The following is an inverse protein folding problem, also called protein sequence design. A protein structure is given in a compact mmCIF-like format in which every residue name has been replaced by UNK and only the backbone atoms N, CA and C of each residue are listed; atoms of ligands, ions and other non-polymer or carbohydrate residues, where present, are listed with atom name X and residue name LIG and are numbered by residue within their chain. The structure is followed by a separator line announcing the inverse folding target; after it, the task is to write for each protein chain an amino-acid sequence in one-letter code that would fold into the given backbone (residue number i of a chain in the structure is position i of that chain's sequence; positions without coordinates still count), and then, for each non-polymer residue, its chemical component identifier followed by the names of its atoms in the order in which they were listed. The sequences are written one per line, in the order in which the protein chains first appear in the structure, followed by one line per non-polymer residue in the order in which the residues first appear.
data_IF_809657813060
#
_entry.id   IF_809657813060
#
_cell.length_a   1.000
_cell.length_b   1.000
_cell.length_c   1.000
_cell.angle_alpha   90.00
_cell.angle_beta   90.00
_cell.angle_gamma   90.00
#
_symmetry.space_group_name_H-M   'P 1'
#
loop_
_entity.id
_entity.type
_entity.pdbx_description
1 polymer ?
#
# COMPACT_ATOMS: atom_id res chain seq x y z
N UNK A 1 19.48 -18.37 -15.71
CA UNK A 1 20.03 -17.36 -15.37
C UNK A 1 19.33 -16.10 -14.80
N UNK A 2 18.80 -16.59 -13.62
CA UNK A 2 18.14 -15.49 -13.18
C UNK A 2 19.02 -14.42 -12.43
N UNK A 3 19.12 -13.01 -12.67
CA UNK A 3 19.68 -11.90 -12.52
C UNK A 3 18.76 -11.61 -10.74
N UNK A 4 20.37 -12.10 -10.35
CA UNK A 4 19.98 -11.26 -8.53
C UNK A 4 20.25 -9.84 -8.86
N UNK A 5 18.98 -9.26 -8.50
CA UNK A 5 18.87 -8.07 -7.75
C UNK A 5 19.31 -8.17 -6.57
N UNK A 6 20.23 -7.29 -6.47
CA UNK A 6 20.96 -6.89 -5.05
C UNK A 6 19.63 -6.16 -4.22
N UNK A 7 18.70 -6.92 -3.80
CA UNK A 7 17.69 -6.38 -3.05
C UNK A 7 18.79 -6.29 -1.39
N UNK A 8 18.92 -4.93 -1.38
CA UNK A 8 19.29 -4.11 -0.48
C UNK A 8 18.25 -4.49 1.09
N UNK A 9 18.55 -5.15 2.08
CA UNK A 9 17.33 -5.90 2.95
C UNK A 9 16.61 -4.85 3.40
N UNK A 10 15.54 -4.49 2.65
CA UNK A 10 14.63 -3.58 3.30
C UNK A 10 14.19 -4.09 4.95
N UNK A 11 13.87 -3.12 5.43
CA UNK A 11 13.88 -2.93 6.77
C UNK A 11 12.57 -4.22 7.03
N UNK A 12 11.48 -4.48 5.97
CA UNK A 12 10.24 -5.09 6.66
C UNK A 12 10.89 -6.73 5.77
N UNK A 13 11.85 -7.13 5.57
CA UNK A 13 12.67 -8.73 5.80
C UNK A 13 13.03 -8.76 7.43
N UNK A 14 13.50 -7.27 7.91
CA UNK A 14 13.66 -7.71 9.37
C UNK A 14 12.68 -7.89 10.55
N UNK A 15 11.55 -7.11 10.23
CA UNK A 15 10.39 -8.19 11.07
C UNK A 15 9.54 -8.96 10.89
N UNK A 16 9.78 -9.48 9.64
CA UNK A 16 9.36 -11.32 9.27
C UNK A 16 9.87 -11.97 9.68
N UNK A 17 11.87 -11.64 9.64
CA UNK A 17 12.69 -12.46 9.89
C UNK A 17 12.64 -12.79 11.37
N UNK A 18 12.55 -11.91 12.18
CA UNK A 18 12.17 -11.80 13.87
C UNK A 18 11.32 -12.69 13.73
N UNK A 19 10.18 -12.10 13.29
CA UNK A 19 8.77 -13.20 13.53
C UNK A 19 9.32 -14.63 13.44
N UNK A 20 9.51 -14.75 12.39
CA UNK A 20 10.08 -16.55 12.09
C UNK A 20 11.09 -17.05 13.26
N UNK A 21 11.83 -16.37 13.62
CA UNK A 21 12.96 -16.66 14.30
C UNK A 21 12.55 -16.64 15.70
N UNK A 22 11.63 -16.09 16.10
CA UNK A 22 11.35 -15.99 17.59
C UNK A 22 10.28 -17.48 17.53
N UNK A 23 10.09 -17.99 16.38
CA UNK A 23 9.30 -18.78 16.50
C UNK A 23 9.54 -20.25 16.26
N UNK A 24 10.48 -20.28 15.73
CA UNK A 24 11.62 -21.68 15.01
C UNK A 24 10.74 -22.25 15.48
N UNK A 25 11.55 -22.70 16.76
CA UNK A 25 10.94 -23.90 17.52
C UNK A 25 9.24 -24.86 17.31
N UNK A 26 8.48 -23.89 17.34
CA UNK A 26 6.81 -24.47 16.33
C UNK A 26 7.30 -24.47 15.13
N UNK A 27 8.13 -23.90 14.32
CA UNK A 27 7.94 -23.39 12.52
C UNK A 27 8.92 -25.29 12.32
N UNK A 28 9.74 -25.67 13.13
CA UNK A 28 10.33 -26.38 12.75
C UNK A 28 10.12 -28.31 13.43
N UNK A 29 8.64 -28.12 14.37
CA UNK A 29 8.34 -29.22 14.55
C UNK A 29 7.34 -30.16 13.94
N UNK A 30 7.62 -31.48 14.35
CA UNK A 30 6.88 -32.19 13.01
C UNK A 30 5.71 -32.37 13.41
N UNK A 31 4.96 -32.40 12.31
CA UNK A 31 3.41 -31.96 11.91
C UNK A 31 3.05 -30.25 12.44
N UNK A 32 3.88 -29.10 12.23
CA UNK A 32 3.65 -27.82 12.23
C UNK A 32 2.51 -27.51 10.94
N UNK A 33 1.67 -26.89 11.13
CA UNK A 33 0.26 -26.21 10.74
C UNK A 33 0.77 -25.21 10.82
N UNK A 34 0.59 -23.62 9.74
CA UNK A 34 0.77 -22.14 9.99
C UNK A 34 -0.17 -21.90 10.33
N UNK A 35 -0.18 -20.72 11.41
CA UNK A 35 -1.22 -19.95 11.80
C UNK A 35 -1.62 -18.52 11.37
N UNK A 36 -2.69 -18.15 11.57
CA UNK A 36 -2.93 -16.90 10.61
C UNK A 36 -1.94 -15.66 10.59
N UNK A 37 -1.14 -15.93 11.66
CA UNK A 37 0.17 -15.01 11.63
C UNK A 37 0.93 -15.13 11.10
N UNK A 38 1.56 -16.21 10.71
CA UNK A 38 2.56 -16.85 9.59
C UNK A 38 2.38 -16.56 8.66
N UNK A 39 0.79 -17.11 7.98
CA UNK A 39 0.46 -16.44 6.91
C UNK A 39 0.74 -14.62 6.60
N UNK A 40 0.12 -14.17 7.27
CA UNK A 40 0.11 -12.64 7.40
C UNK A 40 1.58 -12.32 7.61
N UNK A 41 2.57 -12.79 8.17
CA UNK A 41 4.19 -12.66 7.90
C UNK A 41 4.69 -13.39 6.66
N UNK A 42 4.19 -14.38 5.88
CA UNK A 42 4.91 -14.83 4.61
C UNK A 42 4.69 -13.86 3.55
N UNK A 43 6.19 -13.71 2.79
CA UNK A 43 6.03 -13.10 1.96
C UNK A 43 6.06 -14.05 0.14
N UNK A 44 4.50 -14.03 -0.25
CA UNK A 44 5.14 -14.78 -1.72
C UNK A 44 4.54 -13.51 -2.32
N UNK A 45 5.50 -13.28 -3.52
CA UNK A 45 4.92 -12.14 -4.86
C UNK A 45 3.82 -13.11 -5.87
N UNK A 46 2.79 -12.01 -5.60
CA UNK A 46 1.65 -12.18 -6.58
C UNK A 46 2.15 -12.37 -7.90
N UNK A 47 1.77 -14.14 -8.45
CA UNK A 47 1.83 -14.17 -9.32
C UNK A 47 0.53 -14.23 -10.72
N UNK A 48 0.63 -13.87 -11.75
CA UNK A 48 -0.59 -13.88 -12.63
C UNK A 48 -2.14 -12.57 -11.67
N UNK A 49 -3.16 -12.65 -11.64
CA UNK A 49 -4.26 -12.21 -12.07
C UNK A 49 -5.10 -13.09 -10.48
N UNK A 50 -5.48 -12.52 -9.54
CA UNK A 50 -6.48 -13.18 -8.99
C UNK A 50 -7.50 -12.30 -8.63
N UNK A 51 -8.62 -13.31 -8.41
CA UNK A 51 -10.23 -12.34 -7.91
C UNK A 51 -10.67 -12.78 -7.31
N UNK A 52 -11.03 -11.80 -6.18
CA UNK A 52 -11.26 -12.16 -5.02
C UNK A 52 -12.85 -12.05 -4.76
N UNK A 53 -14.28 -12.36 -4.39
CA UNK A 53 -15.64 -11.37 -4.29
C UNK A 53 -15.50 -11.32 -3.03
N UNK A 54 -15.70 -9.91 -2.57
CA UNK A 54 -15.56 -9.74 -0.77
C UNK A 54 -17.69 -9.43 -0.87
N UNK A 55 -18.18 -9.83 0.57
CA UNK A 55 -18.79 -9.15 0.56
C UNK A 55 -18.78 -8.42 1.82
N UNK A 56 -18.91 -6.75 1.52
CA UNK A 56 -19.25 -5.75 3.02
C UNK A 56 -20.67 -5.45 3.12
N UNK A 57 -21.06 -5.94 4.16
CA UNK A 57 -22.70 -5.49 4.44
C UNK A 57 -23.71 -6.55 3.12
N UNK A 58 -24.48 -5.54 2.63
CA UNK A 58 -25.49 -6.28 1.62
C UNK A 58 -24.46 -5.88 0.16
N UNK A 59 -23.41 -4.89 -0.13
CA UNK A 59 -23.10 -4.74 -1.60
C UNK A 59 -21.69 -6.07 -1.77
N UNK A 60 -21.63 -6.66 -2.74
CA UNK A 60 -20.68 -7.81 -3.17
C UNK A 60 -19.68 -7.11 -4.02
N UNK A 61 -18.47 -7.18 -3.66
CA UNK A 61 -17.51 -6.62 -4.33
C UNK A 61 -16.65 -7.38 -5.19
N UNK A 62 -15.87 -7.11 -6.09
CA UNK A 62 -14.90 -8.18 -6.96
C UNK A 62 -13.67 -7.42 -6.85
N UNK A 63 -12.70 -7.88 -5.93
CA UNK A 63 -11.58 -7.59 -5.89
C UNK A 63 -10.08 -8.41 -6.64
N UNK A 64 -9.87 -7.28 -7.33
CA UNK A 64 -8.54 -7.85 -8.39
C UNK A 64 -7.37 -7.15 -7.75
N UNK A 65 -6.50 -8.58 -7.64
CA UNK A 65 -5.14 -7.72 -7.30
C UNK A 65 -4.59 -8.24 -7.84
N UNK A 66 -3.71 -6.85 -8.44
CA UNK A 66 -2.27 -6.62 -9.95
C UNK A 66 -0.89 -6.67 -9.34
N UNK A 67 -0.09 -7.38 -9.75
CA UNK A 67 1.57 -7.73 -9.09
C UNK A 67 1.68 -5.84 -9.50
N UNK A 68 2.63 -6.15 -8.35
CA UNK A 68 3.66 -5.18 -8.43
C UNK A 68 4.96 -4.95 -8.98
N UNK A 69 5.47 -6.46 -9.71
CA UNK A 69 6.71 -5.91 -10.09
C UNK A 69 6.98 -5.46 -11.68
N UNK A 70 7.88 -4.70 -12.08
CA UNK A 70 7.98 -3.63 -13.21
C UNK A 70 7.51 -4.02 -14.24
N UNK A 71 7.70 -5.16 -14.87
CA UNK A 71 7.40 -5.71 -15.92
C UNK A 71 5.92 -6.32 -16.06
N UNK A 72 5.01 -6.46 -14.86
CA UNK A 72 3.52 -6.95 -15.20
C UNK A 72 2.75 -5.21 -14.88
N UNK A 73 3.30 -4.42 -13.98
CA UNK A 73 2.90 -2.98 -14.69
C UNK A 73 2.74 -2.77 -15.68
N UNK A 74 3.43 -2.69 -16.87
CA UNK A 74 2.87 -2.56 -17.74
C UNK A 74 2.12 -2.68 -18.30
N UNK A 75 1.17 -4.25 -17.54
CA UNK A 75 0.00 -4.28 -18.23
C UNK A 75 -1.34 -4.31 -17.45
N UNK A 76 -1.03 -3.20 -16.28
CA UNK A 76 -2.17 -2.65 -15.08
C UNK A 76 -3.06 -2.04 -16.58
N UNK A 77 -2.64 -1.26 -17.56
CA UNK A 77 -3.83 -0.49 -18.54
C UNK A 77 -5.02 -1.52 -18.67
N UNK A 78 -4.85 -2.18 -18.67
CA UNK A 78 -5.62 -3.95 -19.40
C UNK A 78 -6.69 -4.35 -18.66
N UNK A 79 -6.77 -3.30 -17.17
CA UNK A 79 -7.94 -3.80 -16.11
C UNK A 79 -8.22 -2.65 -16.04
N UNK A 80 -7.92 -1.39 -16.11
CA UNK A 80 -8.55 -0.38 -15.65
C UNK A 80 -10.11 0.39 -16.31
N UNK A 81 -10.56 -0.18 -17.21
CA UNK A 81 -11.56 -0.12 -18.18
C UNK A 81 -13.25 -0.61 -16.90
N UNK A 82 -12.53 -1.75 -16.26
CA UNK A 82 -13.36 -2.22 -15.25
C UNK A 82 -13.25 -1.74 -13.97
N UNK A 83 -12.28 -1.09 -13.69
CA UNK A 83 -12.14 -0.42 -12.21
C UNK A 83 -12.91 0.65 -12.24
N UNK A 84 -13.77 0.33 -11.02
CA UNK A 84 -14.59 1.68 -10.24
C UNK A 84 -13.42 2.27 -9.17
N UNK A 85 -12.73 1.32 -8.50
CA UNK A 85 -11.63 1.96 -7.37
C UNK A 85 -10.57 1.30 -7.43
N UNK A 86 -9.87 1.87 -7.37
CA UNK A 86 -8.13 1.32 -6.79
C UNK A 86 -7.96 1.76 -5.30
N UNK A 87 -7.69 0.61 -4.79
CA UNK A 87 -6.89 1.08 -3.66
C UNK A 87 -5.07 0.51 -3.80
N UNK A 88 -4.52 1.67 -3.26
CA UNK A 88 -2.87 1.91 -3.28
C UNK A 88 -2.38 1.74 -2.24
N UNK A 89 -1.14 0.91 -1.75
CA UNK A 89 -0.74 0.74 -0.36
C UNK A 89 0.66 1.27 -0.86
N UNK A 90 0.72 2.49 0.17
CA UNK A 90 2.00 3.31 0.68
C UNK A 90 2.73 2.65 1.41
N UNK A 91 3.97 2.27 1.53
CA UNK A 91 4.41 1.84 2.92
C UNK A 91 5.59 2.74 3.33
N UNK A 92 4.96 3.15 4.60
CA UNK A 92 5.94 4.37 5.33
C UNK A 92 7.09 3.96 5.53
N UNK A 93 7.71 2.61 5.88
CA UNK A 93 8.83 2.29 6.11
C UNK A 93 9.97 3.18 5.20
N UNK A 94 9.32 3.39 3.91
CA UNK A 94 10.38 3.96 2.71
C UNK A 94 10.46 5.31 3.07
N UNK A 95 10.17 5.59 4.15
CA UNK A 95 10.76 7.30 4.79
C UNK A 95 11.68 7.07 5.51
N UNK A 96 11.97 5.98 6.08
CA UNK A 96 13.71 5.27 6.72
C UNK A 96 14.53 4.89 6.34
N UNK A 97 14.46 5.06 5.06
CA UNK A 97 15.20 4.08 3.72
C UNK A 97 16.15 5.41 3.36
N UNK A 98 17.30 5.34 3.82
CA UNK A 98 18.58 5.82 2.79
C UNK A 98 18.12 6.32 1.21
N UNK A 99 17.48 5.06 0.59
CA UNK A 99 17.88 5.03 -0.70
C UNK A 99 16.77 5.80 -0.99
N UNK A 100 15.58 6.25 -0.25
CA UNK A 100 14.40 7.29 -0.58
C UNK A 100 15.12 8.26 -0.57
N UNK A 101 15.88 8.96 -0.32
CA UNK A 101 16.69 10.41 -0.95
C UNK A 101 17.76 10.70 -1.37
N UNK A 102 17.96 9.38 -2.14
CA UNK A 102 19.16 9.39 -3.18
C UNK A 102 18.88 9.94 -4.43
N UNK A 103 17.80 9.92 -4.82
CA UNK A 103 17.65 10.89 -6.20
C UNK A 103 17.42 10.08 -7.01
N UNK A 104 17.86 8.40 -7.48
CA UNK A 104 18.32 7.81 -8.58
C UNK A 104 16.61 7.62 -9.18
N UNK A 105 15.78 7.50 -8.98
CA UNK A 105 14.60 7.62 -8.86
C UNK A 105 13.63 8.38 -7.88
N UNK A 106 12.96 9.29 -8.64
CA UNK A 106 11.90 10.42 -7.54
C UNK A 106 11.00 9.34 -7.04
N UNK A 107 11.02 9.07 -5.67
CA UNK A 107 10.41 8.18 -4.84
C UNK A 107 9.28 7.34 -5.65
N UNK A 108 9.94 6.04 -5.52
CA UNK A 108 9.21 4.96 -6.67
C UNK A 108 7.88 5.26 -6.69
N UNK A 109 7.27 4.97 -5.07
CA UNK A 109 5.64 4.81 -4.83
C UNK A 109 5.04 6.25 -5.26
N UNK A 110 5.87 7.91 -5.38
CA UNK A 110 4.87 8.72 -5.68
C UNK A 110 4.90 8.47 -7.29
N UNK A 111 6.00 8.01 -8.29
CA UNK A 111 6.11 8.24 -9.41
C UNK A 111 5.02 7.01 -9.79
N UNK A 112 5.11 6.17 -8.85
CA UNK A 112 3.77 5.15 -9.31
C UNK A 112 2.56 5.75 -9.40
N UNK A 113 1.89 6.13 -8.17
CA UNK A 113 1.03 7.33 -8.32
C UNK A 113 0.46 8.15 -8.85
N UNK A 114 1.81 8.93 -9.48
CA UNK A 114 1.21 10.02 -10.15
C UNK A 114 0.81 9.45 -12.01
N UNK A 115 1.61 8.20 -12.20
CA UNK A 115 1.23 7.60 -13.68
C UNK A 115 -0.43 7.21 -13.27
N UNK A 116 -0.53 6.43 -12.16
CA UNK A 116 -1.97 5.87 -12.10
C UNK A 116 -3.48 7.40 -11.95
N UNK A 117 -2.73 8.15 -11.49
CA UNK A 117 -3.56 9.69 -11.80
C UNK A 117 -3.70 10.25 -12.87
N UNK A 118 -2.52 10.10 -13.55
CA UNK A 118 -2.67 11.01 -14.97
C UNK A 118 -3.29 10.10 -16.32
N UNK A 119 -3.50 8.47 -15.65
CA UNK A 119 -3.99 7.69 -16.52
C UNK A 119 -5.51 8.18 -16.95
N UNK A 120 -5.72 8.47 -18.17
CA UNK A 120 -7.17 8.79 -18.85
C UNK A 120 -8.22 7.85 -18.77
N UNK A 121 -7.81 6.12 -18.55
CA UNK A 121 -9.16 5.49 -18.30
C UNK A 121 -9.09 5.78 -16.70
N UNK A 122 -8.48 6.50 -15.96
CA UNK A 122 -8.59 6.73 -14.18
C UNK A 122 -9.41 7.28 -13.80
N UNK A 123 -9.74 8.68 -14.92
CA UNK A 123 -10.23 9.68 -14.66
C UNK A 123 -11.68 9.55 -13.49
N UNK A 124 -12.56 8.64 -13.95
CA UNK A 124 -13.28 8.04 -13.07
C UNK A 124 -13.35 7.29 -12.12
N UNK A 125 -12.19 6.95 -11.68
CA UNK A 125 -12.12 5.91 -10.60
C UNK A 125 -11.45 6.74 -9.15
N UNK A 126 -12.60 5.88 -8.37
CA UNK A 126 -12.23 6.69 -6.83
C UNK A 126 -10.79 6.27 -6.64
N UNK A 127 -10.55 6.88 -5.83
CA UNK A 127 -9.24 6.02 -4.93
C UNK A 127 -9.00 5.87 -3.48
N UNK A 128 -8.67 4.77 -3.03
CA UNK A 128 -8.23 4.52 -1.41
C UNK A 128 -6.94 4.30 -1.04
N UNK A 129 -6.23 5.41 -0.42
CA UNK A 129 -4.50 5.62 -0.16
C UNK A 129 -4.13 5.13 1.38
N UNK A 130 -4.48 3.63 1.34
CA UNK A 130 -3.41 3.25 3.00
C UNK A 130 -2.09 3.66 2.89
N UNK A 131 -1.68 4.13 3.77
CA UNK A 131 -0.05 4.32 4.37
C UNK A 131 -0.16 3.90 4.96
N UNK A 132 -0.10 2.68 5.01
CA UNK A 132 0.11 1.00 5.36
C UNK A 132 1.72 1.17 6.50
N UNK A 133 1.77 0.21 7.78
CA UNK A 133 3.06 -0.66 8.14
C UNK A 133 3.34 0.98 9.27
N UNK A 134 2.31 1.96 9.60
CA UNK A 134 2.59 2.37 10.53
C UNK A 134 3.15 2.15 12.15
N UNK A 135 3.28 1.06 12.20
CA UNK A 135 3.53 0.45 13.40
C UNK A 135 4.80 0.18 13.33
N UNK A 136 5.60 -0.60 12.01
CA UNK A 136 6.79 -0.40 11.64
C UNK A 136 7.68 0.75 11.48
N UNK A 137 7.05 1.89 11.32
CA UNK A 137 7.61 3.06 10.97
C UNK A 137 7.50 3.84 12.02
N UNK A 138 6.65 3.56 13.19
CA UNK A 138 6.46 4.10 15.02
C UNK A 138 8.07 3.48 15.55
N UNK A 139 8.24 2.37 14.82
CA UNK A 139 9.88 2.00 15.31
C UNK A 139 10.77 2.33 14.45
N UNK A 140 10.94 2.24 13.47
CA UNK A 140 12.36 2.80 12.21
C UNK A 140 12.06 4.09 12.72
N UNK A 141 11.63 4.98 12.62
CA UNK A 141 11.43 6.35 13.03
C UNK A 141 12.20 6.51 14.32
N UNK A 142 12.54 6.01 15.23
CA UNK A 142 13.26 6.13 16.03
C UNK A 142 14.83 6.19 16.06
N UNK A 143 15.19 7.44 15.85
CA UNK A 143 16.28 7.45 15.43
C UNK A 143 16.74 7.69 14.00
N UNK A 144 15.93 7.62 13.23
CA UNK A 144 16.14 8.49 11.99
C UNK A 144 16.17 9.90 11.61
N UNK A 145 16.94 10.14 10.83
CA UNK A 145 16.63 11.42 10.85
C UNK A 145 16.36 12.02 9.29
N UNK A 146 15.23 12.97 9.66
CA UNK A 146 14.21 13.12 8.56
C UNK A 146 14.58 14.38 7.81
N UNK A 147 15.60 15.40 8.08
CA UNK A 147 16.08 16.22 7.30
C UNK A 147 16.36 16.57 5.84
N UNK A 148 16.70 15.28 5.90
CA UNK A 148 16.41 15.12 4.08
C UNK A 148 15.82 14.87 3.60
N UNK A 149 14.50 14.77 4.30
CA UNK A 149 13.20 14.83 3.40
C UNK A 149 12.66 16.74 3.24
N UNK A 150 12.82 16.92 4.18
CA UNK A 150 13.10 18.74 4.48
C UNK A 150 13.32 19.34 5.27
N UNK A 151 14.44 20.47 5.10
CA UNK A 151 15.02 20.97 5.95
C UNK A 151 14.53 21.12 7.45
N UNK A 152 13.24 21.75 6.94
CA UNK A 152 11.91 21.77 8.75
C UNK A 152 11.74 20.80 9.23
N UNK A 153 11.64 19.99 9.19
CA UNK A 153 11.32 18.12 9.54
C UNK A 153 12.12 17.99 10.14
N UNK A 154 11.40 17.71 11.70
CA UNK A 154 12.31 17.45 12.75
C UNK A 154 11.66 15.90 13.68
N UNK A 155 10.51 15.68 12.93
CA UNK A 155 9.61 14.50 13.75
C UNK A 155 9.34 13.13 12.55
N UNK A 156 8.46 12.38 13.02
CA UNK A 156 7.95 11.05 11.86
C UNK A 156 7.11 11.74 11.73
N UNK A 157 6.12 12.42 12.62
CA UNK A 157 4.88 13.22 12.72
C UNK A 157 4.86 14.29 11.63
N UNK A 158 5.79 14.82 11.41
CA UNK A 158 6.59 16.04 10.36
C UNK A 158 6.35 15.21 9.21
N UNK A 159 7.25 14.30 8.79
CA UNK A 159 7.56 13.70 8.18
C UNK A 159 6.26 12.87 7.57
N UNK A 160 5.48 12.17 8.10
CA UNK A 160 4.39 11.32 7.70
C UNK A 160 3.29 12.96 7.02
N UNK A 161 3.10 13.80 7.58
CA UNK A 161 2.02 15.15 7.48
C UNK A 161 2.81 15.30 6.18
N UNK A 162 4.05 15.40 5.91
CA UNK A 162 5.12 15.88 4.42
C UNK A 162 4.60 14.78 3.33
N UNK A 163 4.86 13.67 3.74
CA UNK A 163 4.27 12.34 3.26
C UNK A 163 3.28 12.39 2.53
N UNK A 164 2.02 12.28 3.23
CA UNK A 164 0.86 12.78 3.18
C UNK A 164 0.14 13.90 2.14
N UNK A 165 0.96 14.98 2.27
CA UNK A 165 0.65 16.31 2.02
C UNK A 165 0.90 16.47 0.00
N UNK A 166 2.11 15.58 0.22
CA UNK A 166 2.75 15.62 -0.80
C UNK A 166 1.75 14.24 -2.48
N UNK A 167 1.10 13.46 -1.36
CA UNK A 167 0.13 12.50 -2.61
C UNK A 167 -1.05 13.23 -2.49
N UNK A 168 -1.51 14.25 -1.36
CA UNK A 168 -2.72 14.75 -1.37
C UNK A 168 -3.05 15.66 -2.62
N UNK A 169 -1.84 16.35 -2.50
CA UNK A 169 -1.72 17.35 -3.84
C UNK A 169 -1.30 16.75 -5.05
N UNK A 170 -1.93 15.42 -5.74
CA UNK A 170 -1.55 15.17 -7.06
C UNK A 170 -2.81 14.09 -6.60
N UNK A 171 -3.67 13.90 -5.56
CA UNK A 171 -4.84 12.93 -5.43
C UNK A 171 -5.71 13.89 -6.35
N UNK A 172 -6.78 12.74 -7.05
CA UNK A 172 -8.17 13.24 -7.46
C UNK A 172 -9.02 13.53 -6.54
N UNK A 173 -10.11 14.15 -7.00
CA UNK A 173 -11.03 14.80 -5.11
C UNK A 173 -11.94 13.62 -4.81
N UNK A 174 -12.06 12.39 -5.60
CA UNK A 174 -12.57 10.96 -5.01
C UNK A 174 -11.26 10.49 -4.15
N UNK A 175 -10.59 10.81 -3.73
CA UNK A 175 -9.78 10.40 -2.58
C UNK A 175 -9.81 10.10 -1.58
N UNK A 176 -9.42 9.14 -0.47
CA UNK A 176 -9.55 8.81 0.94
C UNK A 176 -8.72 8.41 1.10
N UNK A 177 -7.90 9.17 2.23
CA UNK A 177 -6.44 8.96 2.44
C UNK A 177 -6.77 8.19 4.03
N UNK A 178 -5.48 7.31 4.53
CA UNK A 178 -5.96 6.20 5.62
C UNK A 178 -4.86 5.91 5.99
N UNK A 179 -3.96 6.31 7.31
CA UNK A 179 -3.23 5.69 7.76
C UNK A 179 -3.53 4.59 8.90
N UNK A 180 -2.59 3.15 8.51
CA UNK A 180 -2.93 1.83 9.20
C UNK A 180 -1.87 1.33 9.17
N UNK A 181 -1.87 0.28 10.19
CA UNK A 181 -0.94 -1.02 9.92
C UNK A 181 -2.24 -2.33 9.75
N UNK A 182 -1.68 -2.64 8.60
CA UNK A 182 -2.88 -3.81 7.87
C UNK A 182 -2.56 -5.21 8.70
N UNK A 183 -1.88 -5.20 9.96
CA UNK A 183 -1.33 -6.26 10.51
C UNK A 183 -2.24 -6.28 12.12
N UNK A 184 -2.78 -5.37 12.12
CA UNK A 184 -3.60 -4.75 13.37
C UNK A 184 -4.42 -3.45 13.09
N UNK A 185 -5.67 -4.06 12.11
CA UNK A 185 -6.33 -2.88 11.47
C UNK A 185 -7.90 -3.59 11.73
N UNK A 186 -8.26 -3.51 13.19
CA UNK A 186 -9.84 -4.08 13.58
C UNK A 186 -10.99 -3.20 13.03
N UNK A 187 -10.68 -2.27 12.77
CA UNK A 187 -11.48 -1.46 11.95
C UNK A 187 -11.45 -1.40 10.79
N UNK A 188 -10.72 -2.07 9.84
CA UNK A 188 -10.12 -1.77 8.06
C UNK A 188 -12.14 -2.22 7.49
N UNK A 189 -12.46 -2.73 7.84
CA UNK A 189 -14.01 -3.14 6.94
C UNK A 189 -14.65 -1.97 6.80
N UNK A 190 -14.82 -1.22 7.96
CA UNK A 190 -15.42 -0.60 8.43
C UNK A 190 -14.91 1.32 7.44
N UNK A 191 -13.52 1.43 7.79
CA UNK A 191 -12.83 2.55 7.03
C UNK A 191 -12.90 2.38 5.97
N UNK A 192 -12.84 0.77 4.78
CA UNK A 192 -13.25 0.24 3.50
C UNK A 192 -14.84 0.75 3.04
N UNK A 193 -15.71 0.52 3.86
CA UNK A 193 -17.24 0.41 3.68
C UNK A 193 -17.44 2.12 3.44
N UNK A 194 -17.01 3.01 4.42
CA UNK A 194 -16.94 4.20 4.56
C UNK A 194 -16.26 4.87 3.51
N UNK A 195 -15.21 4.83 2.62
CA UNK A 195 -14.73 4.93 1.53
C UNK A 195 -15.80 4.95 0.54
N UNK A 196 -15.77 3.69 0.52
CA UNK A 196 -16.88 3.19 -1.27
C UNK A 196 -17.74 3.72 -1.28
N UNK A 197 -18.57 3.80 0.07
CA UNK A 197 -19.74 4.32 0.24
C UNK A 197 -20.12 5.88 -0.11
N UNK A 198 -18.87 6.43 0.17
CA UNK A 198 -18.37 8.25 -0.26
C UNK A 198 -18.13 8.32 -1.84
N UNK A 199 -17.37 7.42 -2.22
CA UNK A 199 -16.83 7.28 -3.88
C UNK A 199 -18.17 6.62 -4.44
N UNK A 200 -19.26 6.23 -4.04
CA UNK A 200 -20.55 5.89 -5.00
C UNK A 200 -21.57 6.37 -5.03
N UNK A 201 -21.93 6.88 -3.64
CA UNK A 201 -22.54 8.18 -3.33
C UNK A 201 -22.30 9.52 -4.82
N UNK A 202 -20.75 9.47 -4.95
CA UNK A 202 -20.19 10.49 -5.86
C UNK A 202 -20.68 10.38 -7.52
N UNK A 203 -20.40 8.92 -7.32
CA UNK A 203 -20.91 8.52 -8.65
C UNK A 203 -21.55 8.59 -9.13
N UNK A 204 -23.05 8.27 -8.25
CA UNK A 204 -24.16 8.50 -8.60
C UNK A 204 -24.87 10.05 -9.08
N UNK A 205 -24.16 10.81 -7.94
CA UNK A 205 -24.63 12.19 -8.23
C UNK A 205 -24.42 12.59 -9.84
N UNK A 206 -23.43 12.39 -10.14
CA UNK A 206 -22.73 12.64 -11.29
C UNK A 206 -23.31 12.37 -12.57
N UNK A 207 -24.66 10.82 -12.57
CA UNK A 207 -24.81 10.36 -13.58
C UNK A 207 -26.42 11.03 -13.60
N UNK A 208 -26.67 11.71 -12.33
CA UNK A 208 -28.23 12.18 -12.40
C UNK A 208 -28.15 13.46 -12.10
N UNK A 209 -26.78 14.31 -12.94
CA UNK A 209 -26.90 15.56 -13.60
C UNK A 209 -25.95 16.20 -14.81
N UNK A 210 -26.50 14.39 -15.50
CA UNK A 210 -26.48 14.64 -16.72
C UNK A 210 -27.60 14.43 -17.78
#
# INVERSE_FOLDING_TARGET
MFPTEHETSTPIHYRTLIGFVQHTDRILADGFVPNEVDILYSYTPTIGLDEHLVRLGKQLYGIQELPGHHIFRRRWKDFFRYTSVIVFLIDLCELCDGAFYTGHLKNKTTAIFEELVKNEHLKNVGFILFFNKKDAFDEQSRGFDFKQLASNVRSAEEALAFYRTSFTAISPKRSYHHVVSLLDAPNLGNIVTESLNRIFQYNAQIITSV
#
